data_IF_058693426972
#
_entry.id   IF_058693426972
#
_cell.length_a   1.000
_cell.length_b   1.000
_cell.length_c   1.000
_cell.angle_alpha   90.00
_cell.angle_beta   90.00
_cell.angle_gamma   90.00
#
_symmetry.space_group_name_H-M   'P 1'
#
loop_
_entity.id
_entity.type
_entity.pdbx_description
1 polymer ?
#
# COMPACT_ATOMS: atom_id res chain seq x y z
N UNK A 1 7.10 3.80 -10.96
CA UNK A 1 6.44 3.78 -10.46
C UNK A 1 5.90 3.87 -9.01
N UNK A 2 4.91 4.20 -8.43
CA UNK A 2 4.84 4.20 -7.02
C UNK A 2 3.27 3.93 -7.01
N UNK A 3 3.14 2.41 -6.08
CA UNK A 3 2.01 2.11 -5.56
C UNK A 3 1.77 2.20 -3.81
N UNK A 4 1.05 1.87 -3.45
CA UNK A 4 0.35 2.69 -1.89
C UNK A 4 -0.44 1.22 -1.11
N UNK A 5 -0.39 0.64 -0.22
CA UNK A 5 -1.20 -0.37 0.41
C UNK A 5 -1.27 0.39 1.68
N UNK A 6 -2.86 -0.08 1.96
CA UNK A 6 -3.60 -0.44 3.43
C UNK A 6 -3.10 -1.80 4.10
N UNK A 7 -2.91 -1.73 4.77
CA UNK A 7 -2.70 -3.92 5.68
C UNK A 7 -3.25 -3.84 6.36
N UNK A 8 -4.63 -3.87 6.63
CA UNK A 8 -5.69 -3.68 7.55
C UNK A 8 -5.31 -4.23 8.98
N UNK A 9 -5.54 -5.16 8.84
CA UNK A 9 -4.74 -6.08 10.11
C UNK A 9 -3.80 -6.01 10.61
N UNK A 10 -2.82 -5.39 10.08
CA UNK A 10 -1.03 -4.87 10.64
C UNK A 10 -2.01 -2.94 10.97
N UNK A 11 -2.29 -2.86 11.14
CA UNK A 11 -3.02 -0.93 11.06
C UNK A 11 -1.86 -0.29 10.26
N UNK A 12 -1.21 -0.31 9.32
CA UNK A 12 0.19 -0.30 8.53
C UNK A 12 -0.10 0.41 7.04
N UNK A 13 0.23 1.41 6.53
CA UNK A 13 0.21 1.84 5.36
C UNK A 13 1.97 1.98 4.78
N UNK A 14 2.23 1.18 3.44
CA UNK A 14 2.94 1.20 3.05
C UNK A 14 3.23 1.93 1.04
N UNK A 15 4.23 2.69 1.34
CA UNK A 15 4.57 2.61 -0.29
C UNK A 15 5.61 1.78 -1.26
N UNK A 16 5.10 1.69 -1.86
CA UNK A 16 6.47 -0.08 -2.91
C UNK A 16 7.01 1.30 -3.98
N UNK A 17 8.27 1.69 -4.57
CA UNK A 17 8.65 1.64 -5.19
C UNK A 17 8.72 0.73 -6.23
N UNK A 18 8.29 0.63 -7.35
CA UNK A 18 7.82 -0.53 -8.46
C UNK A 18 8.56 -0.30 -9.71
N UNK A 19 9.50 -0.81 -10.16
CA UNK A 19 10.24 -0.74 -11.67
C UNK A 19 9.12 -0.93 -12.36
N UNK A 20 9.09 0.11 -13.78
CA UNK A 20 8.23 0.34 -14.72
C UNK A 20 8.67 -0.49 -15.76
N UNK A 21 6.95 -1.54 -15.83
CA UNK A 21 7.28 -2.72 -17.11
C UNK A 21 7.54 -3.78 -16.04
N UNK A 22 7.35 -3.87 -14.73
CA UNK A 22 8.49 -5.48 -13.80
C UNK A 22 6.57 -5.87 -13.67
N UNK A 23 6.71 -7.73 -13.81
CA UNK A 23 5.47 -7.97 -13.10
C UNK A 23 4.79 -7.54 -12.05
N UNK A 24 5.27 -6.67 -11.33
CA UNK A 24 4.43 -6.01 -9.96
C UNK A 24 3.74 -4.23 -10.51
N UNK A 25 4.09 -4.09 -11.39
CA UNK A 25 3.80 -2.48 -12.36
C UNK A 25 1.96 -3.35 -12.35
N UNK A 26 1.64 -3.80 -13.16
CA UNK A 26 0.51 -4.88 -13.47
C UNK A 26 -0.13 -5.82 -12.97
N UNK A 27 0.60 -6.04 -11.44
CA UNK A 27 0.10 -7.00 -10.76
C UNK A 27 -1.52 -6.73 -9.74
N UNK A 28 -2.46 -7.36 -10.11
CA UNK A 28 -3.54 -7.26 -9.01
C UNK A 28 -2.89 -7.06 -7.84
N UNK A 29 -4.22 -6.19 -7.00
CA UNK A 29 -4.12 -6.16 -4.88
C UNK A 29 -3.38 -7.30 -4.94
N UNK A 30 -4.16 -8.50 -4.97
CA UNK A 30 -4.10 -10.14 -4.06
C UNK A 30 -2.17 -10.69 -4.52
N UNK A 31 -1.78 -10.78 -5.40
CA UNK A 31 -0.54 -10.68 -5.85
C UNK A 31 0.67 -9.91 -4.20
N UNK A 32 -0.13 -8.71 -3.78
CA UNK A 32 0.90 -8.59 -2.71
C UNK A 32 0.42 -8.86 -1.40
N UNK A 33 -0.86 -9.84 -1.07
CA UNK A 33 -0.96 -10.77 -0.05
C UNK A 33 0.39 -11.72 0.63
N UNK A 34 0.83 -12.21 -0.43
CA UNK A 34 2.11 -12.76 -0.01
C UNK A 34 3.34 -11.72 0.39
N UNK A 35 3.20 -11.28 -0.49
CA UNK A 35 4.83 -10.01 0.12
C UNK A 35 4.68 -9.45 1.50
N UNK A 36 3.28 -9.12 1.65
CA UNK A 36 2.83 -8.42 2.93
C UNK A 36 2.58 -9.54 4.21
N UNK A 37 2.50 -10.74 3.76
CA UNK A 37 2.27 -11.65 4.68
C UNK A 37 0.34 -11.48 5.50
N UNK A 38 -0.12 -10.65 4.87
CA UNK A 38 -1.55 -10.65 5.16
C UNK A 38 -2.51 -10.49 4.01
N UNK A 39 -4.01 -10.93 4.29
CA UNK A 39 -5.14 -11.53 3.56
C UNK A 39 -5.75 -10.44 3.30
N UNK A 40 -5.65 -8.89 4.65
CA UNK A 40 -6.51 -8.02 4.23
C UNK A 40 -5.84 -6.62 3.64
N UNK A 41 -5.39 -6.72 2.43
CA UNK A 41 -4.31 -5.65 2.01
C UNK A 41 -5.10 -5.18 0.78
N UNK A 42 -5.14 -3.56 0.77
CA UNK A 42 -5.97 -2.83 0.44
C UNK A 42 -5.07 -2.00 -0.79
N UNK A 43 -5.25 -1.76 -2.06
CA UNK A 43 -4.18 -0.65 -2.80
C UNK A 43 -5.20 0.65 -2.41
N UNK A 44 -4.45 1.89 -2.04
CA UNK A 44 -4.51 3.06 -2.02
C UNK A 44 -4.86 3.73 -3.29
N UNK A 45 -4.97 4.83 -3.46
CA UNK A 45 -4.80 5.96 -4.28
C UNK A 45 -3.96 7.08 -3.69
N UNK A 46 -2.68 8.03 -4.14
CA UNK A 46 -2.14 8.54 -3.65
C UNK A 46 -2.50 9.82 -2.78
N UNK A 47 -3.84 10.11 -3.11
CA UNK A 47 -4.68 11.26 -2.10
C UNK A 47 -4.49 10.10 -0.78
N UNK A 48 -5.75 9.19 -0.80
CA UNK A 48 -5.78 8.55 -0.07
C UNK A 48 -4.63 8.12 0.79
N UNK A 49 -3.52 7.48 0.50
CA UNK A 49 -2.57 7.33 1.33
C UNK A 49 -1.71 8.40 2.02
N UNK A 50 -2.04 9.76 1.51
CA UNK A 50 -1.64 11.41 2.46
C UNK A 50 -2.35 11.48 2.91
N UNK A 51 -3.78 11.24 3.07
CA UNK A 51 -4.69 11.46 4.54
C UNK A 51 -4.64 10.55 5.43
N UNK A 52 -4.32 9.47 5.25
CA UNK A 52 -3.69 8.56 6.29
C UNK A 52 -2.91 8.65 6.68
N UNK A 53 -1.26 9.07 6.23
CA UNK A 53 -0.34 9.42 7.21
C UNK A 53 -0.56 11.55 7.67
N UNK A 54 -0.82 11.69 6.73
CA UNK A 54 -1.29 13.35 7.67
C UNK A 54 -2.25 13.16 9.35
N UNK A 55 -2.73 12.19 9.05
CA UNK A 55 -3.75 11.91 10.32
C UNK A 55 -3.25 11.62 11.38
N UNK A 56 -2.23 10.47 11.01
CA UNK A 56 -1.29 9.57 11.83
C UNK A 56 -0.13 10.64 12.41
N UNK A 57 0.46 11.80 11.97
CA UNK A 57 1.53 12.72 12.48
C UNK A 57 0.75 13.35 13.44
N UNK A 58 -0.69 13.89 13.27
CA UNK A 58 -1.31 14.43 14.32
C UNK A 58 -1.82 13.73 15.35
N UNK A 59 -1.53 12.18 15.72
CA UNK A 59 -1.53 11.59 17.11
C UNK A 59 -0.27 10.85 17.24
N UNK A 60 0.50 11.89 17.20
CA UNK A 60 2.00 12.08 17.79
C UNK A 60 2.10 13.23 18.61
#
# INVERSE_FOLDING_TARGET
MQRYFYIRDQEMTAALTIDDGSRASIAPVEAFREYFGSEDVHELTYEQYQEICENDEIRL
#
